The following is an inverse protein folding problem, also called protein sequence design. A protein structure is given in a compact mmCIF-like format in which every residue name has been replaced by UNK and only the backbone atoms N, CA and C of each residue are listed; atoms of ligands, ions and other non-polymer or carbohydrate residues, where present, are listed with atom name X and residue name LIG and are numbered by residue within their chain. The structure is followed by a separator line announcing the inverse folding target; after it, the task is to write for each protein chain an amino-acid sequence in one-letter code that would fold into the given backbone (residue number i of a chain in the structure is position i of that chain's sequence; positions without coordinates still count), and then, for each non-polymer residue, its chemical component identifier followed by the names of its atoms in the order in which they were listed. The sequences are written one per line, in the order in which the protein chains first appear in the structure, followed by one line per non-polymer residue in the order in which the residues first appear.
data_IF_578290881187
#
_entry.id   IF_578290881187
#
_cell.length_a   1.000
_cell.length_b   1.000
_cell.length_c   1.000
_cell.angle_alpha   90.00
_cell.angle_beta   90.00
_cell.angle_gamma   90.00
#
_symmetry.space_group_name_H-M   'P 1'
#
loop_
_entity.id
_entity.type
_entity.pdbx_description
1 polymer ?
#
# COMPACT_ATOMS: atom_id res chain seq x y z
N UNK A 1 1.67 13.01 12.79
CA UNK A 1 0.69 13.08 11.80
C UNK A 1 1.52 10.95 11.36
N UNK A 2 1.01 10.24 11.44
CA UNK A 2 1.05 8.94 10.93
C UNK A 2 1.12 8.55 9.55
N UNK A 3 2.49 8.06 9.09
CA UNK A 3 2.96 7.38 8.14
C UNK A 3 2.25 5.90 7.54
N UNK A 4 1.96 5.72 6.80
CA UNK A 4 1.68 4.05 5.99
C UNK A 4 2.86 3.86 5.47
N UNK A 5 3.77 3.26 5.08
CA UNK A 5 4.46 2.89 3.77
C UNK A 5 4.48 1.68 3.23
N UNK A 6 3.86 1.22 1.93
CA UNK A 6 3.82 -0.11 1.51
C UNK A 6 5.65 -0.63 1.60
N UNK A 7 5.84 -1.23 1.88
CA UNK A 7 7.00 -2.14 2.12
C UNK A 7 7.62 -3.50 1.28
N UNK A 8 6.62 -3.93 1.05
CA UNK A 8 6.33 -5.23 0.06
C UNK A 8 5.16 -6.13 0.03
N UNK A 9 5.27 -7.75 -0.51
CA UNK A 9 3.85 -7.93 -0.73
C UNK A 9 3.80 -9.64 -0.06
N UNK A 10 2.87 -10.19 0.19
CA UNK A 10 2.89 -11.46 1.18
C UNK A 10 1.73 -12.40 0.44
N UNK A 11 1.63 -13.43 0.86
CA UNK A 11 0.80 -14.39 0.08
C UNK A 11 1.17 -15.98 1.13
N UNK A 12 0.09 -16.48 1.18
CA UNK A 12 -1.19 -16.27 2.15
C UNK A 12 -1.23 -15.94 2.97
N UNK A 13 -1.82 -15.04 3.79
CA UNK A 13 -2.06 -15.10 4.98
C UNK A 13 -3.13 -14.38 6.12
N UNK A 14 -3.24 -13.93 6.83
CA UNK A 14 -4.61 -13.25 7.51
C UNK A 14 -5.00 -11.96 7.54
N UNK A 15 -5.44 -11.07 7.13
CA UNK A 15 -5.18 -9.30 7.56
C UNK A 15 -5.29 -9.11 9.29
N UNK A 16 -3.96 -8.58 9.69
CA UNK A 16 -3.75 -8.22 10.88
C UNK A 16 -4.56 -7.13 11.22
N UNK A 17 -5.43 -6.44 10.33
CA UNK A 17 -6.45 -5.33 10.49
C UNK A 17 -7.65 -6.31 11.16
N UNK A 18 -8.20 -7.01 10.24
CA UNK A 18 -9.47 -7.28 10.32
C UNK A 18 -9.54 -9.01 10.98
N UNK A 19 -8.53 -9.31 10.48
CA UNK A 19 -8.66 -11.07 11.00
C UNK A 19 -9.38 -11.80 9.45
N UNK A 20 -9.43 -11.52 8.39
CA UNK A 20 -9.40 -12.02 7.41
C UNK A 20 -8.88 -12.38 6.26
N UNK A 21 -9.25 -13.41 5.84
CA UNK A 21 -8.20 -14.53 4.92
C UNK A 21 -7.98 -13.55 3.44
N UNK A 22 -6.52 -13.44 3.62
CA UNK A 22 -6.26 -12.37 2.35
C UNK A 22 -5.22 -13.34 1.28
N UNK A 23 -5.87 -13.58 0.01
CA UNK A 23 -5.23 -14.10 -0.82
C UNK A 23 -3.58 -13.15 -1.58
N UNK A 24 -4.34 -11.41 -1.39
CA UNK A 24 -3.04 -10.54 -1.58
C UNK A 24 -2.71 -9.72 -0.37
N UNK A 25 -1.50 -10.07 0.76
CA UNK A 25 -1.29 -9.27 1.76
C UNK A 25 -0.55 -7.86 0.85
N UNK A 26 -0.74 -6.78 1.92
CA UNK A 26 0.15 -5.74 1.53
C UNK A 26 0.90 -5.54 3.06
N UNK A 27 2.30 -5.61 2.90
CA UNK A 27 3.54 -5.77 3.68
C UNK A 27 3.52 -4.22 4.40
N UNK A 28 3.26 -3.80 5.38
CA UNK A 28 2.94 -1.84 5.81
C UNK A 28 3.89 -1.75 7.21
N UNK A 29 5.10 -0.98 7.16
CA UNK A 29 6.02 -0.36 8.35
C UNK A 29 5.05 -0.30 9.83
N UNK A 30 4.00 -0.54 9.72
CA UNK A 30 3.05 0.25 10.98
C UNK A 30 1.96 -0.62 10.80
N UNK A 31 1.50 -1.63 10.76
CA UNK A 31 0.10 -2.34 10.82
C UNK A 31 0.48 -4.15 10.52
N UNK A 32 1.83 -4.28 10.05
CA UNK A 32 1.99 -5.53 9.96
C UNK A 32 1.77 -6.28 8.45
N UNK A 33 1.15 -7.16 7.45
CA UNK A 33 0.01 -7.31 6.62
C UNK A 33 -1.35 -7.67 6.49
N UNK A 34 -1.54 -6.30 5.75
CA UNK A 34 -2.90 -5.76 5.44
C UNK A 34 -3.62 -6.52 4.17
N UNK A 35 -4.73 -6.53 4.34
CA UNK A 35 -6.05 -6.22 3.26
C UNK A 35 -5.45 -5.00 2.11
N UNK A 36 -5.70 -4.75 1.21
CA UNK A 36 -5.32 -3.35 0.09
C UNK A 36 -6.79 -2.87 0.25
N UNK A 37 -8.04 -3.01 0.82
CA UNK A 37 -9.04 -2.97 1.20
C UNK A 37 -8.99 -2.39 2.57
N UNK A 38 -8.66 -3.29 3.38
CA UNK A 38 -8.50 -2.17 4.66
C UNK A 38 -7.21 -0.76 4.55
N UNK A 39 -6.05 -1.23 3.83
CA UNK A 39 -5.52 -0.50 3.91
C UNK A 39 -5.74 1.32 3.29
N UNK A 40 -6.63 1.16 2.48
CA UNK A 40 -7.64 2.08 1.66
C UNK A 40 -8.47 2.72 2.55
N UNK A 41 -9.40 2.20 3.48
CA UNK A 41 -9.81 2.46 4.74
C UNK A 41 -8.83 3.11 6.15
N UNK A 42 -7.57 2.59 6.15
CA UNK A 42 -7.20 3.19 7.13
C UNK A 42 -6.24 4.53 6.69
N UNK A 43 -6.57 4.69 5.31
CA UNK A 43 -5.70 6.20 4.94
C UNK A 43 -6.52 7.44 4.83
N UNK A 44 -5.87 8.47 5.03
CA UNK A 44 -6.70 9.75 4.40
C UNK A 44 -6.80 10.16 3.12
N UNK A 45 -7.72 10.91 2.84
CA UNK A 45 -7.86 10.96 1.59
C UNK A 45 -6.93 12.24 0.93
N UNK A 46 -6.05 11.83 -0.20
CA UNK A 46 -5.12 13.23 -0.91
C UNK A 46 -5.84 13.39 -2.02
N UNK A 47 -6.61 14.49 -2.36
CA UNK A 47 -7.14 15.16 -3.23
C UNK A 47 -6.07 15.30 -4.26
N UNK A 48 -5.10 16.17 -3.76
CA UNK A 48 -3.56 16.86 -4.37
C UNK A 48 -3.12 15.07 -5.33
N UNK A 49 -3.06 14.61 -4.88
CA UNK A 49 -1.82 13.02 -5.34
C UNK A 49 -3.04 12.13 -6.43
N UNK A 50 -4.06 11.73 -6.03
CA UNK A 50 -5.29 10.77 -6.39
C UNK A 50 -6.57 11.44 -6.53
N UNK A 51 -7.05 11.60 -7.63
CA UNK A 51 -7.98 11.78 -8.64
C UNK A 51 -9.46 10.93 -8.20
N UNK A 52 -10.85 11.63 -7.59
CA UNK A 52 -12.32 11.17 -7.54
C UNK A 52 -11.93 11.37 -5.75
N UNK A 53 -12.14 10.72 -5.25
CA UNK A 53 -12.34 10.27 -3.80
C UNK A 53 -11.16 10.53 -3.40
N UNK A 54 -9.58 11.04 -3.69
CA UNK A 54 -8.75 11.06 -2.82
C UNK A 54 -7.76 9.86 -2.62
N UNK A 55 -8.21 8.94 -2.47
CA UNK A 55 -8.13 7.55 -1.99
C UNK A 55 -7.31 6.52 -3.72
N UNK A 56 -5.97 6.22 -3.72
CA UNK A 56 -6.18 4.69 -4.14
C UNK A 56 -7.03 4.07 -4.27
N UNK A 57 -6.91 2.92 -5.23
CA UNK A 57 -8.44 2.24 -5.69
C UNK A 57 -7.25 0.20 -4.68
N UNK A 58 -8.36 0.33 -4.31
CA UNK A 58 -7.36 -1.68 -3.48
C UNK A 58 -6.06 -2.05 -4.55
N UNK A 59 -6.97 -2.29 -5.93
CA UNK A 59 -5.95 -2.88 -7.11
C UNK A 59 -5.01 -2.09 -6.87
N UNK A 60 -4.98 -0.50 -7.30
CA UNK A 60 -3.78 0.02 -7.49
C UNK A 60 -2.64 -0.35 -6.45
N UNK A 61 -3.06 -0.44 -4.80
CA UNK A 61 -2.08 -0.80 -4.01
C UNK A 61 -1.73 -2.13 -3.95
N UNK A 62 -2.77 -3.13 -4.35
CA UNK A 62 -2.07 -4.44 -4.46
C UNK A 62 -0.57 -4.30 -5.52
N UNK A 63 -0.96 -3.76 -6.43
CA UNK A 63 0.08 -3.87 -7.64
C UNK A 63 1.51 -2.97 -7.03
N UNK A 64 0.90 -1.95 -6.38
CA UNK A 64 2.27 -1.28 -5.65
C UNK A 64 3.18 -2.20 -4.95
N UNK A 65 2.24 -2.72 -4.24
CA UNK A 65 2.99 -4.06 -2.95
C UNK A 65 3.95 -4.73 -4.05
N UNK A 66 3.27 -5.59 -4.83
CA UNK A 66 4.02 -6.44 -6.09
C UNK A 66 5.08 -5.66 -6.26
N UNK A 67 5.21 -4.70 -7.11
CA UNK A 67 6.07 -3.63 -7.16
C UNK A 67 7.61 -3.37 -6.89
N UNK A 68 7.11 -3.19 -5.41
CA UNK A 68 8.19 -2.87 -4.41
C UNK A 68 8.62 -3.88 -3.98
N UNK A 69 7.80 -5.16 -3.65
CA UNK A 69 8.57 -7.25 -3.53
C UNK A 69 9.17 -7.38 -4.98
N UNK A 70 8.51 -7.04 -6.01
CA UNK A 70 9.48 -7.89 -6.98
C UNK A 70 10.62 -6.67 -7.78
N UNK A 71 10.71 -5.35 -8.10
CA UNK A 71 11.77 -4.57 -8.44
C UNK A 71 12.50 -3.67 -7.45
N UNK A 72 13.91 -3.74 -7.72
CA UNK A 72 14.69 -3.17 -6.77
C UNK A 72 14.22 -1.24 -7.04
N UNK A 73 15.01 -0.51 -5.86
CA UNK A 73 14.50 0.80 -6.01
C UNK A 73 14.83 1.80 -6.80
N UNK A 74 15.87 1.13 -7.52
CA UNK A 74 16.87 1.51 -9.19
C UNK A 74 15.74 1.81 -10.05
N UNK A 75 15.33 0.37 -10.47
CA UNK A 75 14.16 0.13 -11.18
C UNK A 75 13.03 0.95 -11.18
N UNK A 76 12.16 0.89 -9.94
CA UNK A 76 11.64 1.82 -9.40
C UNK A 76 11.69 3.77 -9.70
N UNK A 77 13.06 3.95 -9.58
CA UNK A 77 13.25 5.09 -9.71
C UNK A 77 13.36 5.72 -11.37
N UNK A 78 13.77 4.33 -12.14
CA UNK A 78 13.70 4.56 -14.19
C UNK A 78 12.36 4.53 -14.14
N UNK A 79 11.95 4.07 -13.50
CA UNK A 79 10.21 4.20 -14.03
C UNK A 79 8.84 5.53 -13.23
N UNK A 80 9.93 6.40 -13.21
CA UNK A 80 9.31 7.69 -12.40
C UNK A 80 8.72 7.40 -10.80
N UNK A 81 8.74 6.34 -10.15
CA UNK A 81 8.54 5.71 -9.05
C UNK A 81 9.21 6.46 -7.71
N UNK A 82 9.32 7.42 -6.76
CA UNK A 82 9.60 7.60 -5.78
C UNK A 82 9.25 6.73 -4.59
N UNK A 83 10.00 6.79 -3.61
CA UNK A 83 9.94 6.26 -2.02
C UNK A 83 8.49 7.04 -1.76
N UNK A 84 7.87 8.25 -2.11
CA UNK A 84 7.14 9.40 -2.00
C UNK A 84 5.81 8.25 -2.35
N UNK A 85 5.93 7.70 -3.39
CA UNK A 85 4.90 7.54 -3.95
C UNK A 85 4.19 5.55 -3.55
N UNK A 86 5.16 5.11 -1.82
CA UNK A 86 4.50 4.16 -1.36
C UNK A 86 4.28 4.75 0.29
N UNK A 87 4.11 5.81 0.33
CA UNK A 87 3.83 6.39 1.54
C UNK A 87 2.82 7.22 1.78
N UNK A 88 2.08 6.74 2.63
CA UNK A 88 0.46 7.64 3.07
C UNK A 88 0.28 7.95 4.22
N UNK A 89 -0.51 9.04 4.23
CA UNK A 89 -0.94 9.28 5.46
C UNK A 89 -1.99 8.85 6.12
N UNK A 90 -1.90 8.25 7.30
CA UNK A 90 -3.80 7.62 7.82
C UNK A 90 -4.01 8.50 8.42
N UNK A 91 -5.50 8.31 8.43
CA UNK A 91 -6.40 9.00 9.11
C UNK A 91 -6.55 8.87 10.26
#
# INVERSE_FOLDING_TARGET
MSIICINGYDQPDNCEHCGKRLIHGVRTNSHGVIGADCFVKLIKADKKRFSGNGKPSPSMVRDYAKMVERRSPQRLSEMGYSPRHFQFEVA
#
